data_IF_334443843706
#
_entry.id   IF_334443843706
#
_cell.length_a   1.000
_cell.length_b   1.000
_cell.length_c   1.000
_cell.angle_alpha   90.00
_cell.angle_beta   90.00
_cell.angle_gamma   90.00
#
_symmetry.space_group_name_H-M   'P 1'
#
loop_
_entity.id
_entity.type
_entity.pdbx_description
1 polymer ?
#
# COMPACT_ATOMS: atom_id res chain seq x y z
N UNK A 1 -14.78 -3.20 -5.91
CA UNK A 1 -14.16 -3.22 -4.08
C UNK A 1 -13.45 -2.12 -3.95
N UNK A 2 -12.58 -1.71 -4.54
CA UNK A 2 -11.78 -0.37 -4.30
C UNK A 2 -12.14 1.08 -4.42
N UNK A 3 -13.41 0.93 -5.42
CA UNK A 3 -14.55 1.99 -4.93
C UNK A 3 -15.52 2.05 -4.33
N UNK A 4 -15.76 0.86 -3.84
CA UNK A 4 -16.92 1.00 -2.15
C UNK A 4 -15.94 1.00 -1.56
N UNK A 5 -15.14 0.73 -0.77
CA UNK A 5 -13.94 1.21 -0.01
C UNK A 5 -13.97 2.91 0.37
N UNK A 6 -13.60 3.22 -0.86
CA UNK A 6 -13.40 4.84 -1.14
C UNK A 6 -14.57 5.58 -0.83
N UNK A 7 -15.64 5.23 -1.06
CA UNK A 7 -17.15 5.68 -1.28
C UNK A 7 -17.85 5.50 0.58
N UNK A 8 -17.18 4.62 1.25
CA UNK A 8 -17.46 4.19 2.42
C UNK A 8 -16.35 5.35 3.31
N UNK A 9 -15.62 5.73 2.61
CA UNK A 9 -14.29 7.15 3.88
C UNK A 9 -13.35 6.06 4.14
N UNK A 10 -13.41 5.08 3.63
CA UNK A 10 -11.70 4.40 3.39
C UNK A 10 -10.67 5.18 2.44
N UNK A 11 -9.67 4.17 1.77
CA UNK A 11 -8.33 4.22 1.04
C UNK A 11 -8.75 3.20 0.25
N UNK A 12 -9.32 3.46 -0.89
CA UNK A 12 -9.34 2.37 -1.55
C UNK A 12 -8.19 2.07 -2.64
N UNK A 13 -7.81 0.72 -2.99
CA UNK A 13 -6.48 0.49 -3.48
C UNK A 13 -6.85 -0.42 -4.49
N UNK A 14 -6.22 0.10 -6.22
CA UNK A 14 -5.92 -1.09 -7.11
C UNK A 14 -4.94 -1.76 -6.67
N UNK A 15 -4.84 -3.40 -6.95
CA UNK A 15 -4.13 -4.22 -6.70
C UNK A 15 -3.24 -4.15 -8.20
N UNK A 16 -1.66 -3.59 -8.87
CA UNK A 16 -1.46 -3.95 -9.85
C UNK A 16 -0.55 -4.87 -10.30
N UNK A 17 -0.02 -5.62 -9.16
CA UNK A 17 0.91 -6.78 -9.07
C UNK A 17 0.54 -7.92 -9.88
N UNK A 18 -0.76 -7.91 -10.45
CA UNK A 18 -1.15 -8.77 -11.78
C UNK A 18 -1.24 -8.29 -13.12
N UNK A 19 -1.69 -7.21 -13.38
CA UNK A 19 -2.16 -6.66 -13.91
C UNK A 19 -1.20 -5.93 -15.48
N UNK A 20 -1.54 -5.89 -16.72
CA UNK A 20 -0.76 -5.50 -17.72
C UNK A 20 -1.21 -4.21 -17.91
N UNK A 21 -0.52 -3.72 -18.44
CA UNK A 21 -0.36 -2.46 -18.28
C UNK A 21 -1.49 -1.73 -18.89
N UNK A 22 -2.40 -2.13 -20.07
CA UNK A 22 -3.78 -1.64 -20.09
C UNK A 22 -4.87 -1.87 -19.31
N UNK A 23 -4.42 -3.38 -18.88
CA UNK A 23 -5.86 -3.53 -17.69
C UNK A 23 -5.54 -2.18 -16.81
N UNK A 24 -4.22 -1.65 -16.36
CA UNK A 24 -4.01 -1.12 -14.95
C UNK A 24 -4.60 0.51 -15.92
N UNK A 25 -3.89 1.08 -16.89
CA UNK A 25 -5.25 2.14 -17.63
C UNK A 25 -6.57 2.14 -17.53
N UNK A 26 -6.92 1.02 -17.54
CA UNK A 26 -9.01 0.58 -18.28
C UNK A 26 -9.59 0.69 -16.26
N UNK A 27 -8.59 0.12 -14.96
CA UNK A 27 -8.91 0.15 -13.88
C UNK A 27 -8.65 1.56 -13.64
N UNK A 28 -7.71 2.24 -13.81
CA UNK A 28 -7.33 3.99 -12.95
C UNK A 28 -8.95 4.43 -13.94
N UNK A 29 -9.32 4.54 -15.14
CA UNK A 29 -10.27 4.83 -15.48
C UNK A 29 -11.71 4.98 -15.00
N UNK A 30 -11.97 3.82 -15.16
CA UNK A 30 -12.79 3.32 -13.72
C UNK A 30 -13.00 3.85 -12.44
N UNK A 31 -11.84 4.10 -11.92
CA UNK A 31 -12.03 4.44 -11.00
C UNK A 31 -12.23 5.95 -10.64
N UNK A 32 -11.91 6.84 -11.37
CA UNK A 32 -11.94 8.02 -11.58
C UNK A 32 -13.06 8.53 -12.35
N UNK A 33 -14.27 7.67 -13.14
CA UNK A 33 -15.42 7.51 -13.31
C UNK A 33 -16.38 7.60 -12.34
N UNK A 34 -16.04 6.62 -10.87
CA UNK A 34 -16.68 5.71 -10.07
C UNK A 34 -17.01 6.70 -8.80
N UNK A 35 -15.58 7.43 -9.07
CA UNK A 35 -15.98 7.97 -7.66
C UNK A 35 -14.74 9.26 -7.71
N UNK A 36 -14.94 10.42 -6.47
CA UNK A 36 -13.93 11.62 -6.25
C UNK A 36 -13.75 11.56 -5.06
N UNK A 37 -13.55 10.44 -4.43
CA UNK A 37 -12.95 10.02 -2.86
C UNK A 37 -11.42 9.69 -3.30
N UNK A 38 -10.82 10.03 -2.15
CA UNK A 38 -9.23 9.06 -2.12
C UNK A 38 -9.12 7.56 -2.50
N UNK A 39 -8.03 7.29 -3.78
CA UNK A 39 -7.81 6.06 -3.77
C UNK A 39 -6.26 6.12 -4.41
N UNK A 40 -5.98 4.85 -4.48
CA UNK A 40 -4.69 5.10 -4.71
C UNK A 40 -4.49 3.65 -5.61
N UNK A 41 -3.29 3.30 -5.87
CA UNK A 41 -2.62 2.03 -6.61
C UNK A 41 -1.25 1.30 -6.06
N UNK A 42 -1.77 0.03 -5.59
CA UNK A 42 0.04 -0.46 -4.94
C UNK A 42 0.61 -1.39 -6.16
N UNK A 43 1.84 -1.28 -6.50
CA UNK A 43 2.81 -1.64 -7.61
C UNK A 43 4.07 -2.42 -7.17
N UNK A 44 4.19 -3.69 -6.49
CA UNK A 44 5.16 -4.23 -6.16
C UNK A 44 6.17 -3.50 -7.50
N UNK A 45 7.46 -3.34 -6.88
CA UNK A 45 8.53 -2.66 -7.87
C UNK A 45 9.39 -3.83 -8.64
N UNK A 46 9.46 -5.16 -8.34
CA UNK A 46 10.22 -6.06 -9.04
C UNK A 46 8.92 -6.11 -10.51
N UNK A 47 7.91 -5.79 -10.65
CA UNK A 47 7.07 -6.62 -12.02
C UNK A 47 8.47 -5.63 -13.28
N UNK A 48 7.87 -6.48 -14.05
CA UNK A 48 9.05 -6.98 -15.70
C UNK A 48 8.89 -5.05 -16.12
N UNK A 49 7.85 -4.89 -15.86
CA UNK A 49 7.23 -3.72 -16.56
C UNK A 49 7.22 -2.40 -15.92
N UNK A 50 7.82 -2.21 -14.99
CA UNK A 50 7.54 -1.59 -13.44
C UNK A 50 7.50 0.35 -14.25
N UNK A 51 8.80 0.42 -15.29
CA UNK A 51 9.38 1.67 -15.47
C UNK A 51 7.67 1.95 -16.55
N UNK A 52 7.29 1.17 -17.23
CA UNK A 52 6.00 1.62 -18.24
C UNK A 52 4.56 1.65 -17.15
N UNK A 53 4.62 0.98 -16.12
CA UNK A 53 3.77 1.23 -14.86
C UNK A 53 3.85 2.74 -14.22
N UNK A 54 5.31 2.79 -14.11
CA UNK A 54 4.98 4.16 -13.30
C UNK A 54 5.08 5.10 -14.46
N UNK A 55 5.22 5.31 -15.57
CA UNK A 55 5.18 6.24 -16.73
C UNK A 55 3.25 6.48 -16.42
N UNK A 56 2.58 5.48 -16.79
CA UNK A 56 1.10 5.24 -16.42
C UNK A 56 0.33 5.74 -15.76
N UNK A 57 0.86 5.63 -13.89
CA UNK A 57 0.76 6.05 -12.80
C UNK A 57 0.49 7.68 -12.97
N UNK A 58 1.73 8.14 -13.00
CA UNK A 58 1.99 9.79 -13.80
C UNK A 58 1.21 10.17 -14.86
N UNK A 59 1.07 9.72 -15.66
CA UNK A 59 -0.03 10.11 -16.94
C UNK A 59 -1.42 10.00 -16.80
N UNK A 60 -1.73 9.30 -16.42
CA UNK A 60 -3.25 8.89 -15.14
C UNK A 60 -3.55 9.23 -14.06
N UNK A 61 -2.20 10.62 -13.86
CA UNK A 61 -2.64 11.45 -12.69
C UNK A 61 -2.91 10.81 -11.38
N UNK A 62 -2.50 9.92 -11.22
CA UNK A 62 -2.89 9.05 -9.95
C UNK A 62 -2.10 9.83 -8.65
N UNK A 63 -2.51 9.84 -7.72
CA UNK A 63 -2.23 11.24 -6.57
C UNK A 63 -1.38 9.89 -5.45
N UNK A 64 -2.11 8.58 -4.77
CA UNK A 64 -1.27 8.20 -4.04
C UNK A 64 -1.47 6.51 -4.63
N UNK A 65 0.36 6.06 -4.55
CA UNK A 65 0.70 4.91 -4.59
C UNK A 65 1.62 4.46 -3.98
N UNK A 66 1.32 3.27 -3.36
CA UNK A 66 1.80 2.27 -2.56
C UNK A 66 2.99 1.31 -3.47
N UNK A 67 4.12 1.34 -2.92
CA UNK A 67 5.17 0.93 -3.77
C UNK A 67 5.42 -0.89 -2.51
N UNK A 68 6.10 -2.05 -3.41
CA UNK A 68 6.10 -2.98 -2.51
C UNK A 68 7.30 -3.83 -3.13
N UNK A 69 7.59 -4.96 -2.49
CA UNK A 69 8.62 -5.54 -2.82
C UNK A 69 9.05 -5.06 -3.87
N UNK A 70 11.00 -4.47 -3.35
CA UNK A 70 12.18 -4.27 -4.04
C UNK A 70 12.51 -2.58 -3.01
N UNK A 71 12.93 -1.91 -3.74
CA UNK A 71 13.54 -0.62 -3.12
C UNK A 71 13.09 0.65 -3.68
N UNK A 72 12.43 1.52 -2.77
CA UNK A 72 11.16 2.93 -3.72
C UNK A 72 12.38 3.67 -3.86
N UNK A 73 13.77 3.53 -3.74
CA UNK A 73 14.93 4.61 -3.85
C UNK A 73 14.80 5.49 -5.31
N UNK A 74 14.45 4.48 -6.65
CA UNK A 74 14.41 4.53 -7.42
C UNK A 74 13.38 5.74 -8.28
N UNK A 75 12.35 4.88 -7.78
CA UNK A 75 10.59 5.46 -8.05
C UNK A 75 10.09 6.61 -7.32
N UNK A 76 10.45 6.95 -6.14
CA UNK A 76 10.28 8.18 -4.98
C UNK A 76 10.37 9.50 -5.67
N UNK A 77 11.54 9.94 -5.86
CA UNK A 77 11.75 11.29 -6.45
C UNK A 77 10.85 11.03 -8.14
N UNK A 78 10.74 10.75 -8.57
CA UNK A 78 9.80 11.13 -10.08
C UNK A 78 8.56 10.71 -9.57
N UNK A 79 8.10 9.91 -8.47
CA UNK A 79 6.38 10.10 -8.41
C UNK A 79 6.03 11.98 -7.46
N UNK A 80 6.96 12.07 -6.64
CA UNK A 80 6.94 13.43 -5.95
C UNK A 80 7.26 14.41 -6.86
N UNK A 81 8.01 14.26 -7.99
CA UNK A 81 7.73 15.64 -8.92
C UNK A 81 6.29 15.69 -9.89
N UNK A 82 5.66 14.88 -9.66
CA UNK A 82 4.47 14.40 -10.41
C UNK A 82 3.21 14.53 -9.40
N UNK A 83 3.81 15.28 -8.29
CA UNK A 83 2.73 15.07 -7.15
C UNK A 83 2.26 14.29 -6.83
N UNK A 84 2.37 13.08 -6.52
CA UNK A 84 2.28 11.71 -5.80
C UNK A 84 1.97 11.37 -4.50
N UNK A 85 1.60 11.22 -3.69
CA UNK A 85 2.32 10.49 -2.66
C UNK A 85 2.51 9.20 -2.86
N UNK A 86 3.36 9.02 -1.59
CA UNK A 86 4.28 7.31 -1.58
C UNK A 86 4.33 6.61 -0.52
N UNK A 87 3.49 5.82 0.00
CA UNK A 87 3.94 4.46 0.68
C UNK A 87 4.56 3.50 0.12
N UNK A 88 5.09 2.67 1.14
CA UNK A 88 5.84 1.63 0.94
C UNK A 88 5.80 0.63 1.89
N UNK A 89 5.86 -0.40 1.28
CA UNK A 89 5.64 -1.81 2.44
C UNK A 89 6.73 -2.34 2.53
N UNK A 90 7.20 -2.37 4.32
CA UNK A 90 7.72 -2.97 4.92
C UNK A 90 8.12 -4.29 6.01
N UNK A 91 9.08 -5.33 5.62
CA UNK A 91 8.56 -6.17 7.00
C UNK A 91 9.25 -6.69 7.95
N UNK A 92 10.20 -5.21 8.13
CA UNK A 92 11.42 -4.99 9.06
C UNK A 92 11.70 -3.62 9.33
N UNK A 93 12.07 -3.04 10.48
CA UNK A 93 12.56 -2.17 10.90
C UNK A 93 13.54 -1.26 10.22
N UNK A 94 14.65 -2.29 9.91
CA UNK A 94 15.75 -1.79 8.61
C UNK A 94 15.37 -1.49 7.55
N UNK A 95 13.98 -1.84 6.88
CA UNK A 95 13.69 -1.44 5.80
C UNK A 95 12.98 -0.72 6.16
N UNK A 96 12.21 0.05 7.09
CA UNK A 96 11.79 0.99 7.42
C UNK A 96 12.68 2.10 7.85
N UNK A 97 13.19 2.09 7.99
CA UNK A 97 15.26 3.19 7.68
C UNK A 97 15.49 3.77 6.14
N UNK A 98 15.32 2.36 5.40
CA UNK A 98 16.18 2.37 4.03
C UNK A 98 14.79 3.62 3.40
N UNK A 99 13.62 3.13 3.85
CA UNK A 99 12.07 3.83 3.15
C UNK A 99 12.08 5.51 3.30
N UNK A 100 12.56 5.66 5.03
CA UNK A 100 12.61 7.21 5.34
C UNK A 100 13.66 7.91 4.70
N UNK A 101 14.96 7.33 4.37
CA UNK A 101 16.31 7.66 3.42
C UNK A 101 15.39 7.79 1.94
N UNK A 102 15.04 7.08 1.49
CA UNK A 102 14.22 7.36 0.05
C UNK A 102 13.28 8.16 -0.03
N UNK A 103 13.17 8.54 1.12
CA UNK A 103 11.89 10.06 0.70
C UNK A 103 10.40 9.92 1.15
N UNK A 104 10.09 8.24 1.17
CA UNK A 104 8.05 7.91 1.37
C UNK A 104 7.47 8.91 2.04
N UNK A 105 6.64 8.68 2.02
CA UNK A 105 5.81 9.20 2.72
C UNK A 105 4.87 9.10 4.24
N UNK A 106 5.13 7.70 3.97
CA UNK A 106 4.56 6.98 4.85
C UNK A 106 4.83 5.29 4.51
N UNK A 107 4.67 4.43 5.48
CA UNK A 107 5.16 3.17 5.46
C UNK A 107 4.10 2.12 5.88
N UNK A 108 3.90 0.92 5.18
CA UNK A 108 3.01 0.08 5.61
C UNK A 108 4.20 -1.16 6.16
N UNK A 109 3.78 -1.34 7.82
CA UNK A 109 4.08 -2.44 8.31
C UNK A 109 3.67 -3.42 8.00
N UNK A 110 3.89 -4.37 6.63
CA UNK A 110 2.91 -5.68 6.55
C UNK A 110 3.95 -6.68 7.32
N UNK A 111 3.24 -7.32 8.78
CA UNK A 111 3.12 -8.66 9.43
C UNK A 111 3.22 -10.27 8.46
N UNK A 112 3.56 -11.01 9.11
CA UNK A 112 3.68 -12.54 8.72
C UNK A 112 2.34 -12.93 8.25
N UNK A 113 1.46 -12.62 9.05
CA UNK A 113 -0.22 -12.91 8.55
C UNK A 113 -0.65 -12.50 7.47
N UNK A 114 0.05 -11.62 6.85
CA UNK A 114 -0.87 -11.20 5.80
C UNK A 114 -0.81 -11.98 4.81
N UNK A 115 -2.00 -12.30 3.74
CA UNK A 115 -2.38 -12.81 2.49
C UNK A 115 -1.04 -12.73 1.48
N UNK A 116 -0.67 -13.54 -0.11
CA UNK A 116 -0.41 -13.14 -0.47
C UNK A 116 1.78 -13.32 -0.36
N UNK A 117 2.58 -12.51 -0.96
CA UNK A 117 3.88 -12.73 -0.82
C UNK A 117 4.30 -11.78 0.23
N UNK A 118 5.07 -12.32 1.63
CA UNK A 118 5.35 -11.79 2.72
C UNK A 118 6.50 -11.53 2.52
N UNK A 119 7.12 -11.41 3.40
CA UNK A 119 8.45 -10.72 3.80
C UNK A 119 9.38 -11.89 4.32
N UNK A 120 10.84 -11.95 4.79
CA UNK A 120 11.46 -13.49 4.42
C UNK A 120 11.61 -14.03 6.27
N UNK A 121 11.36 -12.48 7.03
CA UNK A 121 11.54 -12.24 8.32
C UNK A 121 10.70 -13.20 8.99
N UNK A 122 9.52 -13.40 8.34
CA UNK A 122 8.26 -14.02 9.59
C UNK A 122 8.06 -13.44 10.60
N UNK A 123 7.92 -12.46 10.68
CA UNK A 123 7.79 -11.33 11.95
C UNK A 123 6.54 -10.93 11.91
N UNK A 124 5.85 -11.18 13.04
CA UNK A 124 4.55 -10.81 13.23
C UNK A 124 4.33 -9.78 13.29
N UNK A 125 2.84 -9.58 12.58
CA UNK A 125 2.61 -8.12 13.15
C UNK A 125 2.34 -7.57 14.57
N UNK A 126 1.66 -7.64 15.11
CA UNK A 126 2.27 -7.25 16.83
C UNK A 126 3.57 -7.18 16.84
N UNK A 127 4.35 -7.90 16.72
CA UNK A 127 6.16 -7.39 16.88
C UNK A 127 6.43 -7.02 15.76
N UNK A 128 6.45 -6.54 14.47
CA UNK A 128 6.75 -5.52 13.65
C UNK A 128 5.89 -4.07 14.10
N UNK A 129 5.01 -3.98 14.23
CA UNK A 129 4.44 -2.53 13.93
C UNK A 129 5.13 -1.71 15.21
N UNK A 130 5.43 -2.19 16.56
CA UNK A 130 6.16 -1.31 17.39
C UNK A 130 7.39 -0.83 16.79
N UNK A 131 8.07 -2.10 16.13
CA UNK A 131 9.59 -2.25 16.20
C UNK A 131 9.85 -0.81 14.49
N UNK A 132 8.98 -0.81 13.71
CA UNK A 132 8.91 -0.01 12.60
C UNK A 132 8.44 1.36 13.11
N UNK A 133 7.64 1.52 14.33
CA UNK A 133 7.24 3.05 14.69
C UNK A 133 8.52 3.37 15.51
N UNK A 134 9.53 2.69 16.07
CA UNK A 134 10.44 3.26 16.69
C UNK A 134 11.87 3.51 16.07
N UNK A 135 11.39 2.45 14.48
CA UNK A 135 12.70 2.98 13.69
C UNK A 135 12.68 4.35 12.73
N UNK A 136 11.15 4.53 12.83
CA UNK A 136 11.00 6.28 11.62
C UNK A 136 9.92 6.73 12.28
N UNK A 137 10.30 8.37 12.27
CA UNK A 137 9.28 9.19 12.09
C UNK A 137 7.74 9.43 11.05
N UNK A 138 7.95 8.34 10.45
CA UNK A 138 6.92 8.56 9.31
C UNK A 138 5.60 7.91 10.01
N UNK A 139 4.69 8.22 9.80
CA UNK A 139 3.03 7.31 9.65
C UNK A 139 3.39 6.35 9.11
N UNK A 140 2.74 5.24 9.90
CA UNK A 140 3.07 3.88 10.14
C UNK A 140 1.25 3.14 9.95
N UNK A 141 1.22 2.58 8.86
CA UNK A 141 -0.02 1.70 8.63
C UNK A 141 0.10 0.66 8.76
N UNK A 142 -0.56 -0.08 9.54
CA UNK A 142 -0.09 -1.77 10.14
C UNK A 142 -1.18 -2.42 8.92
N UNK A 143 -0.45 -3.60 8.04
CA UNK A 143 -0.92 -4.76 7.15
C UNK A 143 -0.65 -6.20 8.39
N UNK A 144 -1.35 -7.50 7.59
CA UNK A 144 -1.63 -8.11 8.57
C UNK A 144 -2.29 -9.13 9.28
N UNK A 145 -2.80 -9.97 8.94
CA UNK A 145 -4.37 -10.72 10.07
C UNK A 145 -4.99 -9.93 10.69
N UNK A 146 -5.59 -8.34 10.39
CA UNK A 146 -6.25 -7.69 10.70
C UNK A 146 -7.45 -7.82 10.24
N UNK A 147 -7.97 -8.24 10.75
CA UNK A 147 -9.60 -8.53 10.47
C UNK A 147 -11.12 -8.04 10.80
N UNK A 148 -10.83 -7.37 11.91
CA UNK A 148 -12.04 -6.87 13.02
C UNK A 148 -11.37 -5.79 13.53
N UNK A 149 -12.71 -4.93 14.23
CA UNK A 149 -12.62 -3.76 14.82
C UNK A 149 -11.04 -3.47 16.39
N UNK A 150 -11.34 -4.87 16.99
CA UNK A 150 -10.40 -5.31 18.04
C UNK A 150 -8.94 -5.27 17.26
N UNK A 151 -9.07 -6.05 16.27
CA UNK A 151 -7.38 -6.31 15.60
C UNK A 151 -6.50 -4.57 15.33
N UNK A 152 -7.93 -3.89 14.49
CA UNK A 152 -7.33 -2.42 14.43
C UNK A 152 -7.05 -1.35 15.59
N UNK A 153 -7.84 -1.67 16.71
CA UNK A 153 -7.57 -1.02 17.60
C UNK A 153 -6.00 -1.33 18.58
N UNK A 154 -5.68 -2.44 18.61
CA UNK A 154 -4.57 -2.99 18.84
C UNK A 154 -3.54 -2.80 17.82
N UNK A 155 -3.70 -3.05 16.63
CA UNK A 155 -2.98 -2.20 16.02
C UNK A 155 -2.43 -0.36 15.99
N UNK A 156 -3.65 -0.02 16.59
CA UNK A 156 -3.45 1.28 16.49
C UNK A 156 -2.65 1.22 18.15
N UNK A 157 -3.09 0.77 19.17
CA UNK A 157 -2.21 1.08 20.37
C UNK A 157 -0.88 0.31 20.33
N UNK A 158 -0.42 -0.21 18.90
CA UNK A 158 0.77 -0.36 19.27
C UNK A 158 1.83 0.71 18.33
N UNK A 159 1.62 1.91 17.89
CA UNK A 159 1.80 2.61 17.33
C UNK A 159 1.19 2.74 15.79
N UNK A 160 0.67 2.44 14.85
CA UNK A 160 -0.06 2.20 13.74
C UNK A 160 -0.89 3.81 14.14
N UNK A 161 -1.01 4.49 12.61
CA UNK A 161 -1.93 5.39 12.26
C UNK A 161 -3.00 5.07 11.46
N UNK A 162 -2.93 4.21 11.35
CA UNK A 162 -3.95 3.16 10.24
C UNK A 162 -4.14 2.07 9.68
N UNK A 163 -4.25 1.32 9.25
CA UNK A 163 -4.64 -0.71 8.78
C UNK A 163 -4.61 -0.45 7.35
N UNK A 164 -4.22 -1.52 6.88
CA UNK A 164 -4.45 -1.85 5.76
C UNK A 164 -4.91 -3.27 5.78
N UNK A 165 -6.29 -3.60 4.95
CA UNK A 165 -6.51 -4.96 4.94
C UNK A 165 -6.90 -5.51 3.47
N UNK A 166 -6.96 -6.66 3.23
CA UNK A 166 -6.94 -7.22 2.32
C UNK A 166 -7.94 -8.14 1.83
N UNK A 167 -7.64 -9.56 2.96
CA UNK A 167 -8.88 -10.78 2.78
C UNK A 167 -9.91 -10.41 3.41
N UNK A 168 -10.41 -9.92 4.30
CA UNK A 168 -11.73 -9.64 4.61
C UNK A 168 -12.48 -8.63 3.58
N UNK A 169 -11.69 -7.86 2.93
CA UNK A 169 -12.64 -6.92 1.95
C UNK A 169 -12.89 -7.91 0.94
N UNK A 170 -12.06 -8.54 0.54
CA UNK A 170 -11.78 -9.64 -0.62
C UNK A 170 -13.05 -10.74 -0.28
N UNK A 171 -13.54 -11.29 0.30
CA UNK A 171 -14.48 -11.73 0.63
C UNK A 171 -15.55 -11.10 0.78
N UNK A 172 -16.17 -9.56 0.78
CA UNK A 172 -17.17 -9.08 0.39
C UNK A 172 -17.88 -9.00 -0.87
N UNK A 173 -19.00 -8.90 -0.84
CA UNK A 173 -20.57 -8.85 -1.58
C UNK A 173 -19.69 -7.92 -2.78
N UNK A 174 -18.72 -6.79 -2.35
CA UNK A 174 -18.01 -5.97 -3.77
C UNK A 174 -17.03 -6.22 -4.27
N UNK A 175 -17.08 -7.33 -3.43
CA UNK A 175 -15.38 -8.09 -4.35
C UNK A 175 -15.84 -8.87 -5.70
N UNK A 176 -14.93 -8.93 -6.71
CA UNK A 176 -14.89 -9.62 -7.58
C UNK A 176 -13.63 -10.78 -7.47
N UNK A 177 -13.58 -11.17 -6.47
CA UNK A 177 -12.27 -12.01 -6.29
C UNK A 177 -13.22 -13.76 -6.32
#
# INVERSE_FOLDING_TARGET
LATAVSQAGGLGLLGAGSMHPETLVEHIRKMKAATDRPWGVNVPLMYPEIDRLMDILIREEVKIVFTSAGSPKKFTPMLHEAGVTVAHVVSSSKFARKCGEAGVDAIVAEGFEAGGHNGREETTTLTLIPQVRRATGLPVVAAGGIGSGEAMLAAMALGAEGVQIGTLFALSAESSA
#
